data_IF_938555958070
#
_entry.id   IF_938555958070
#
_cell.length_a   1.000
_cell.length_b   1.000
_cell.length_c   1.000
_cell.angle_alpha   90.00
_cell.angle_beta   90.00
_cell.angle_gamma   90.00
#
_symmetry.space_group_name_H-M   'P 1'
#
loop_
_entity.id
_entity.type
_entity.pdbx_description
1 polymer ?
#
# COMPACT_ATOMS: atom_id res chain seq x y z
N UNK A 1 28.51 -39.27 -21.43
CA UNK A 1 27.60 -38.78 -21.99
C UNK A 1 26.00 -38.52 -21.15
N UNK A 2 26.65 -40.31 -20.06
CA UNK A 2 25.31 -40.17 -19.12
C UNK A 2 25.11 -39.40 -17.87
N UNK A 3 26.37 -39.02 -17.10
CA UNK A 3 26.40 -38.31 -16.17
C UNK A 3 25.57 -36.76 -16.23
N UNK A 4 25.79 -35.94 -17.33
CA UNK A 4 25.38 -34.78 -17.84
C UNK A 4 24.01 -34.98 -17.70
N UNK A 5 23.57 -35.98 -18.63
CA UNK A 5 21.83 -35.68 -18.45
C UNK A 5 20.89 -36.20 -17.01
N UNK A 6 21.88 -36.88 -16.25
CA UNK A 6 21.31 -36.88 -14.95
C UNK A 6 21.62 -35.93 -13.89
N UNK A 7 22.47 -35.23 -13.92
CA UNK A 7 22.80 -33.52 -13.53
C UNK A 7 21.40 -32.66 -14.29
N UNK A 8 21.15 -33.01 -15.44
CA UNK A 8 20.24 -32.06 -16.05
C UNK A 8 18.56 -32.10 -15.68
N UNK A 9 18.32 -33.69 -15.35
CA UNK A 9 17.13 -34.09 -14.77
C UNK A 9 16.54 -34.01 -13.28
N UNK A 10 18.24 -33.66 -12.41
CA UNK A 10 17.97 -33.22 -10.98
C UNK A 10 17.57 -31.63 -11.01
N UNK A 11 18.27 -30.75 -11.86
CA UNK A 11 17.94 -29.62 -11.79
C UNK A 11 16.30 -29.23 -12.44
N UNK A 12 16.08 -29.90 -13.73
CA UNK A 12 15.10 -29.74 -13.42
C UNK A 12 13.43 -29.82 -12.80
N UNK A 13 13.89 -31.30 -12.39
CA UNK A 13 13.17 -31.57 -11.32
C UNK A 13 12.79 -30.57 -10.20
N UNK A 14 13.88 -30.00 -9.36
CA UNK A 14 14.11 -28.87 -8.93
C UNK A 14 13.53 -27.62 -8.97
N UNK A 15 13.23 -27.19 -10.37
CA UNK A 15 12.87 -25.75 -11.04
C UNK A 15 11.22 -26.30 -11.08
N UNK A 16 10.92 -27.78 -11.26
CA UNK A 16 9.46 -27.94 -11.55
C UNK A 16 8.85 -27.56 -9.95
N UNK A 17 9.41 -28.27 -8.76
CA UNK A 17 9.24 -27.81 -7.78
C UNK A 17 9.24 -26.51 -7.09
N UNK A 18 10.07 -25.89 -7.02
CA UNK A 18 10.36 -24.28 -6.93
C UNK A 18 8.66 -24.09 -7.85
N UNK A 19 8.44 -23.95 -8.58
CA UNK A 19 7.50 -23.11 -9.73
C UNK A 19 6.32 -23.62 -8.88
N UNK A 20 5.92 -25.27 -8.49
CA UNK A 20 5.04 -25.58 -7.86
C UNK A 20 4.81 -24.57 -6.31
N UNK A 21 5.37 -24.63 -5.93
CA UNK A 21 5.86 -24.20 -4.63
C UNK A 21 5.33 -22.53 -4.54
N UNK A 22 5.98 -22.14 -5.73
CA UNK A 22 6.05 -20.32 -6.03
C UNK A 22 4.15 -20.19 -6.74
N UNK A 23 3.49 -21.09 -7.23
CA UNK A 23 2.01 -20.91 -7.59
C UNK A 23 1.26 -21.20 -6.78
N UNK A 24 1.55 -22.20 -5.21
CA UNK A 24 0.75 -22.38 -4.49
C UNK A 24 0.77 -21.35 -3.33
N UNK A 25 2.06 -20.76 -3.42
CA UNK A 25 2.13 -18.96 -2.31
C UNK A 25 1.29 -18.23 -2.86
N UNK A 26 1.59 -18.16 -4.18
CA UNK A 26 0.77 -16.87 -4.77
C UNK A 26 -1.08 -17.20 -5.08
N UNK A 27 -1.52 -18.69 -5.23
CA UNK A 27 -3.01 -18.68 -5.11
C UNK A 27 -3.23 -18.38 -3.75
N UNK A 28 -2.03 -19.02 -2.91
CA UNK A 28 -3.43 -18.09 -1.20
C UNK A 28 -3.42 -16.90 -1.21
N UNK A 29 -2.46 -16.81 -1.50
CA UNK A 29 -2.16 -14.99 -1.22
C UNK A 29 -3.35 -14.01 -2.07
N UNK A 30 -3.56 -14.65 -3.20
CA UNK A 30 -4.77 -14.31 -3.84
C UNK A 30 -6.33 -14.48 -3.08
N UNK A 31 -6.60 -15.81 -2.59
CA UNK A 31 -7.40 -16.14 -2.06
C UNK A 31 -7.83 -15.36 -1.25
N UNK A 32 -6.59 -15.65 0.19
CA UNK A 32 -6.88 -14.85 1.17
C UNK A 32 -7.36 -13.11 0.97
N UNK A 33 -6.78 -12.28 0.01
CA UNK A 33 -7.30 -10.85 -0.70
C UNK A 33 -8.47 -11.06 -1.15
N UNK A 34 -9.26 -12.37 -1.86
CA UNK A 34 -10.31 -12.19 -2.57
C UNK A 34 -11.28 -12.47 -0.79
N UNK A 35 -11.03 -12.86 -0.24
CA UNK A 35 -11.66 -13.48 0.61
C UNK A 35 -12.02 -12.04 2.06
N UNK A 36 -10.54 -11.20 2.16
CA UNK A 36 -11.14 -9.65 2.94
C UNK A 36 -11.62 -8.94 2.00
N UNK A 37 -11.66 -9.03 0.73
CA UNK A 37 -12.26 -7.94 -0.14
C UNK A 37 -13.64 -7.87 0.04
N UNK A 38 -14.07 -9.57 -0.09
CA UNK A 38 -15.51 -9.80 0.07
C UNK A 38 -16.33 -9.48 1.52
N UNK A 39 -15.38 -9.22 2.17
CA UNK A 39 -16.15 -9.07 4.01
C UNK A 39 -16.06 -7.61 3.52
N UNK A 40 -15.41 -7.10 3.26
CA UNK A 40 -15.19 -5.61 3.38
C UNK A 40 -16.23 -5.07 2.28
N UNK A 41 -16.97 -5.97 1.44
CA UNK A 41 -18.03 -5.72 0.21
C UNK A 41 -19.09 -5.65 1.03
N UNK A 42 -19.26 -6.72 2.29
CA UNK A 42 -20.73 -7.17 2.73
C UNK A 42 -20.76 -5.79 4.05
N UNK A 43 -19.65 -5.24 4.26
CA UNK A 43 -19.66 -4.74 5.65
C UNK A 43 -20.04 -3.21 4.63
N UNK A 44 -19.65 -2.74 3.37
CA UNK A 44 -20.19 -1.89 2.85
C UNK A 44 -21.55 -1.85 2.68
N UNK A 45 -22.03 -2.96 2.09
CA UNK A 45 -23.57 -2.80 1.38
C UNK A 45 -24.33 -2.81 2.74
N UNK A 46 -24.37 -3.43 3.77
CA UNK A 46 -25.03 -3.54 5.15
C UNK A 46 -24.76 -1.85 5.50
N UNK A 47 -23.89 -0.83 5.02
CA UNK A 47 -23.38 0.69 6.07
C UNK A 47 -24.43 1.41 4.70
N UNK A 48 -24.57 0.98 3.51
CA UNK A 48 -25.26 1.53 2.69
C UNK A 48 -26.75 1.14 2.37
N UNK A 49 -27.11 0.35 3.25
CA UNK A 49 -28.36 -0.13 3.35
C UNK A 49 -29.04 0.68 4.29
N UNK A 50 -28.53 0.83 5.32
CA UNK A 50 -28.56 1.88 6.72
C UNK A 50 -28.89 3.76 6.04
N UNK A 51 -27.73 3.63 5.39
CA UNK A 51 -27.75 4.99 4.96
C UNK A 51 -29.05 5.78 4.06
N UNK A 52 -29.04 4.77 3.17
CA UNK A 52 -30.78 4.94 2.26
C UNK A 52 -31.84 4.47 2.97
N UNK A 53 -31.66 3.96 3.85
CA UNK A 53 -33.33 3.82 4.83
C UNK A 53 -33.01 5.09 5.91
N UNK A 54 -31.89 5.77 5.99
CA UNK A 54 -32.47 7.21 6.70
C UNK A 54 -33.08 7.79 5.85
N UNK A 55 -34.33 8.37 6.06
CA UNK A 55 -35.51 9.46 5.47
C UNK A 55 -35.06 10.73 4.94
N UNK A 56 -35.43 11.09 4.30
CA UNK A 56 -35.42 12.21 3.51
C UNK A 56 -35.77 14.30 4.83
N UNK A 57 -34.35 14.47 5.16
CA UNK A 57 -34.68 15.76 5.96
C UNK A 57 -32.94 15.92 5.96
N UNK A 58 -32.95 17.24 7.31
CA UNK A 58 -31.93 17.68 7.87
C UNK A 58 -31.39 16.64 8.72
N UNK A 59 -31.96 16.17 10.04
CA UNK A 59 -31.56 15.55 10.63
C UNK A 59 -30.64 13.65 10.35
N UNK A 60 -31.55 13.60 9.26
CA UNK A 60 -30.68 12.02 8.54
C UNK A 60 -29.18 12.80 7.82
N UNK A 61 -29.42 14.06 7.00
CA UNK A 61 -28.14 14.29 6.57
C UNK A 61 -26.98 14.61 7.79
N UNK A 62 -27.89 14.81 8.55
CA UNK A 62 -26.35 15.28 9.98
C UNK A 62 -26.09 13.40 10.58
N UNK A 63 -27.02 12.64 10.33
CA UNK A 63 -26.58 11.30 11.08
C UNK A 63 -25.29 10.67 10.12
N UNK A 64 -25.64 11.13 8.54
CA UNK A 64 -25.08 10.46 7.39
C UNK A 64 -23.61 11.55 7.62
N UNK A 65 -23.36 12.40 8.00
CA UNK A 65 -22.16 13.24 8.17
C UNK A 65 -21.75 12.39 9.43
N UNK A 66 -22.31 12.17 10.83
CA UNK A 66 -21.47 11.15 11.49
C UNK A 66 -20.63 9.87 10.93
N UNK A 67 -21.60 9.33 10.38
CA UNK A 67 -21.47 7.95 10.19
C UNK A 67 -19.68 8.32 9.45
N UNK A 68 -20.07 8.88 8.18
CA UNK A 68 -18.90 9.24 7.40
C UNK A 68 -17.71 10.04 8.06
N UNK A 69 -17.83 10.78 9.21
CA UNK A 69 -16.28 11.19 9.81
C UNK A 69 -15.89 10.15 10.70
N UNK A 70 -16.76 9.38 11.52
CA UNK A 70 -16.15 8.14 12.01
C UNK A 70 -15.73 7.24 11.38
N UNK A 71 -16.24 6.69 9.93
CA UNK A 71 -15.49 6.03 9.08
C UNK A 71 -14.20 6.50 8.87
N UNK A 72 -14.68 7.49 8.51
CA UNK A 72 -13.32 8.17 7.82
C UNK A 72 -12.07 8.04 8.95
N UNK A 73 -12.56 8.88 9.85
CA UNK A 73 -10.95 8.34 11.03
C UNK A 73 -10.57 6.97 11.36
N UNK A 74 -11.64 5.84 11.25
CA UNK A 74 -11.22 4.21 11.92
C UNK A 74 -10.51 4.17 10.82
N UNK A 75 -10.48 4.01 9.55
CA UNK A 75 -10.02 4.23 8.51
C UNK A 75 -8.31 4.85 8.22
N UNK A 76 -8.40 5.77 8.87
CA UNK A 76 -6.96 6.71 8.90
C UNK A 76 -6.48 6.05 10.36
N UNK A 77 -6.50 5.53 11.02
CA UNK A 77 -6.46 5.32 12.92
C UNK A 77 -5.97 3.78 12.22
N UNK A 78 -6.62 2.67 11.13
CA UNK A 78 -6.15 1.45 10.53
C UNK A 78 -4.62 1.71 9.73
N UNK A 79 -4.90 2.81 9.04
CA UNK A 79 -3.61 3.26 7.97
C UNK A 79 -2.47 3.53 9.06
N UNK A 80 -2.55 4.33 10.10
CA UNK A 80 -1.58 4.40 11.02
C UNK A 80 -0.96 2.85 11.50
N UNK A 81 -2.02 2.39 11.66
CA UNK A 81 -1.89 0.99 12.94
C UNK A 81 -1.52 -0.11 12.11
N UNK A 82 -1.48 -0.08 10.92
CA UNK A 82 -0.86 -0.84 9.90
C UNK A 82 1.09 -0.04 9.77
N UNK A 83 1.06 1.13 9.78
CA UNK A 83 2.18 1.56 9.31
C UNK A 83 3.45 1.97 10.44
N UNK A 84 2.71 2.07 11.42
CA UNK A 84 3.54 1.40 12.82
C UNK A 84 3.97 -0.18 12.86
N UNK A 85 2.92 -1.15 12.50
CA UNK A 85 3.52 -2.25 12.41
C UNK A 85 4.44 -2.60 11.42
N UNK A 86 4.72 -1.88 10.13
CA UNK A 86 5.88 -1.76 9.59
C UNK A 86 6.94 -1.07 10.37
N UNK A 87 6.96 -0.82 11.22
CA UNK A 87 8.15 0.27 12.02
C UNK A 87 8.57 1.42 11.12
N UNK A 88 7.39 2.04 10.57
CA UNK A 88 7.48 3.42 9.41
C UNK A 88 8.10 4.36 10.53
N UNK A 89 9.06 5.38 10.51
CA UNK A 89 9.45 6.91 11.40
C UNK A 89 8.11 7.63 10.89
N UNK A 90 6.74 7.54 12.37
CA UNK A 90 5.97 8.50 12.31
C UNK A 90 6.10 9.70 12.59
N UNK A 91 7.46 9.76 13.36
CA UNK A 91 7.31 11.41 13.40
C UNK A 91 6.52 11.62 14.91
N UNK A 92 5.94 12.89 14.55
CA UNK A 92 4.54 13.66 15.53
C UNK A 92 3.24 12.96 14.85
N UNK A 93 3.55 12.44 14.03
CA UNK A 93 1.83 11.56 13.43
C UNK A 93 0.80 10.86 14.61
N UNK A 94 1.55 10.16 15.68
CA UNK A 94 0.70 10.00 16.67
C UNK A 94 0.08 10.84 17.63
N UNK A 95 0.28 11.77 17.74
CA UNK A 95 0.17 13.09 18.31
C UNK A 95 -1.42 13.52 17.56
N UNK A 96 -0.49 13.97 15.97
CA UNK A 96 -1.50 14.47 15.43
C UNK A 96 -2.81 13.94 15.51
N UNK A 97 -2.58 12.69 14.76
CA UNK A 97 -3.80 11.70 15.18
C UNK A 97 -4.72 11.59 16.10
N UNK A 98 -4.52 11.76 17.47
CA UNK A 98 -4.66 11.44 18.99
C UNK A 98 -5.70 13.26 18.82
N UNK A 99 -4.86 14.06 18.50
CA UNK A 99 -5.45 15.43 18.15
C UNK A 99 -6.66 15.31 17.53
N UNK A 100 -6.52 14.76 16.37
CA UNK A 100 -8.15 15.09 15.35
C UNK A 100 -8.91 13.90 15.83
N UNK A 101 -8.70 12.66 16.12
CA UNK A 101 -9.61 11.96 16.81
C UNK A 101 -10.42 12.54 18.01
N UNK A 102 -9.63 13.27 18.65
CA UNK A 102 -10.50 14.02 20.11
C UNK A 102 -10.97 15.23 19.20
N UNK A 103 -10.76 16.05 18.08
CA UNK A 103 -11.63 16.69 17.35
C UNK A 103 -13.17 15.88 16.39
N UNK A 104 -12.37 15.35 15.97
CA UNK A 104 -13.67 14.19 15.79
C UNK A 104 -14.87 13.70 16.34
N UNK A 105 -14.44 13.36 17.78
CA UNK A 105 -15.46 13.17 18.85
C UNK A 105 -16.42 14.58 19.14
N UNK A 106 -15.74 15.46 19.61
CA UNK A 106 -16.27 17.12 19.95
C UNK A 106 -17.13 17.17 18.80
N UNK A 107 -16.96 17.27 17.46
CA UNK A 107 -17.86 17.36 16.74
C UNK A 107 -18.71 16.79 16.14
N UNK A 108 -18.90 14.71 16.40
CA UNK A 108 -19.79 13.99 15.99
C UNK A 108 -20.62 14.69 17.16
N UNK A 109 -20.17 14.96 18.65
CA UNK A 109 -21.48 15.31 19.34
C UNK A 109 -22.25 16.67 19.51
N UNK A 110 -21.39 17.35 18.49
CA UNK A 110 -21.90 18.75 18.68
C UNK A 110 -23.26 18.40 17.00
N UNK A 111 -22.90 17.13 16.31
CA UNK A 111 -24.02 16.42 14.94
C UNK A 111 -25.16 16.20 15.82
N UNK A 112 -24.62 15.44 17.10
CA UNK A 112 -25.73 14.72 17.69
C UNK A 112 -26.72 15.32 18.27
N UNK A 113 -25.99 16.63 18.60
CA UNK A 113 -26.90 17.42 19.23
C UNK A 113 -27.73 18.45 18.47
N UNK A 114 -27.41 18.68 17.38
CA UNK A 114 -28.06 19.89 16.43
C UNK A 114 -29.25 18.38 15.50
N UNK A 115 -28.94 17.10 15.62
CA UNK A 115 -29.78 16.15 15.19
C UNK A 115 -31.20 16.11 16.35
N UNK A 116 -30.86 16.25 17.53
CA UNK A 116 -31.89 16.00 18.50
C UNK A 116 -32.65 17.24 18.95
N UNK A 117 -32.09 18.61 18.56
CA UNK A 117 -32.33 19.40 18.07
C UNK A 117 -33.73 19.79 17.33
N UNK A 118 -33.20 19.05 15.99
CA UNK A 118 -34.31 19.11 14.61
C UNK A 118 -35.22 18.54 14.95
N UNK A 119 -35.39 17.32 15.98
CA UNK A 119 -36.44 16.53 16.02
C UNK A 119 -37.80 16.92 17.11
N UNK A 120 -36.97 17.79 18.16
CA UNK A 120 -37.79 18.56 19.19
C UNK A 120 -38.42 19.63 18.75
N UNK A 121 -37.22 20.69 17.93
CA UNK A 121 -38.45 21.96 17.54
C UNK A 121 -38.13 21.73 16.36
N UNK A 122 -39.29 22.21 15.12
CA UNK A 122 -39.55 22.66 13.42
C UNK A 122 -38.59 24.02 13.54
N UNK A 123 -38.01 24.55 14.06
CA UNK A 123 -37.53 25.93 13.72
C UNK A 123 -35.99 25.06 12.79
N UNK A 124 -35.60 25.90 11.62
CA UNK A 124 -34.34 25.48 10.81
C UNK A 124 -33.59 26.36 11.08
N UNK A 125 -32.12 25.87 11.32
CA UNK A 125 -30.71 26.96 11.62
C UNK A 125 -29.97 26.47 10.99
N UNK A 126 -30.34 26.55 9.05
CA UNK A 126 -28.94 26.39 8.10
C UNK A 126 -27.91 26.90 8.31
N UNK A 127 -27.78 28.23 8.90
CA UNK A 127 -26.37 28.67 8.87
C UNK A 127 -25.63 27.86 10.14
N UNK A 128 -25.84 27.10 11.20
CA UNK A 128 -25.15 26.25 11.99
C UNK A 128 -25.16 24.90 11.47
N UNK A 129 -25.87 24.75 10.84
CA UNK A 129 -25.70 23.55 9.94
C UNK A 129 -24.29 23.44 8.72
N UNK A 130 -24.70 24.47 8.15
CA UNK A 130 -23.29 24.98 6.97
C UNK A 130 -22.09 24.87 7.78
N UNK A 131 -21.65 25.28 8.83
CA UNK A 131 -21.13 25.60 9.51
C UNK A 131 -20.07 24.07 10.55
N UNK A 132 -21.34 23.38 10.01
CA UNK A 132 -20.99 21.82 11.14
C UNK A 132 -20.38 21.11 9.45
N UNK A 133 -21.02 21.36 8.43
CA UNK A 133 -20.43 20.70 6.80
C UNK A 133 -19.71 21.26 6.92
N UNK A 134 -19.19 22.23 6.84
CA UNK A 134 -17.65 22.98 6.47
C UNK A 134 -16.36 22.51 7.31
N UNK A 135 -17.11 22.17 8.56
CA UNK A 135 -16.03 21.28 10.19
C UNK A 135 -16.11 19.98 9.33
N UNK A 136 -17.05 19.36 9.08
CA UNK A 136 -17.06 17.69 8.75
C UNK A 136 -15.90 17.58 7.53
N UNK A 137 -16.24 18.80 6.26
CA UNK A 137 -15.49 18.55 5.28
C UNK A 137 -13.95 18.71 5.57
N UNK A 138 -13.65 19.76 6.41
CA UNK A 138 -12.03 19.57 7.15
C UNK A 138 -11.78 18.69 7.70
N UNK A 139 -12.32 18.09 8.68
CA UNK A 139 -11.79 17.05 9.37
C UNK A 139 -11.50 15.72 8.48
N UNK A 140 -12.37 15.23 7.78
CA UNK A 140 -12.44 14.56 6.41
C UNK A 140 -11.27 14.96 5.50
N UNK A 141 -11.23 15.86 4.93
CA UNK A 141 -9.79 15.95 4.28
C UNK A 141 -8.36 15.74 5.39
N UNK A 142 -8.41 16.50 6.33
CA UNK A 142 -7.15 16.12 7.12
C UNK A 142 -7.15 14.84 7.41
N UNK A 143 -8.04 13.80 7.78
CA UNK A 143 -8.14 12.20 7.42
C UNK A 143 -7.49 11.74 6.60
N UNK A 144 -8.00 12.53 4.77
CA UNK A 144 -7.61 11.89 3.46
C UNK A 144 -6.39 12.24 3.34
N UNK A 145 -5.20 13.71 3.99
CA UNK A 145 -4.12 14.09 4.19
C UNK A 145 -3.06 12.93 4.51
N UNK A 146 -3.54 12.52 5.86
CA UNK A 146 -3.13 11.85 6.45
C UNK A 146 -3.02 9.89 5.82
N UNK A 147 -4.01 9.92 5.43
CA UNK A 147 -3.66 8.74 4.67
C UNK A 147 -3.10 8.88 3.31
N UNK A 148 -3.07 9.80 2.86
CA UNK A 148 -1.96 9.78 1.48
C UNK A 148 -0.75 9.86 2.02
N UNK A 149 0.04 10.89 2.84
CA UNK A 149 1.24 11.13 3.46
C UNK A 149 1.66 9.65 3.80
N UNK A 150 1.01 8.64 4.33
CA UNK A 150 1.31 7.25 4.98
C UNK A 150 1.55 6.72 3.61
N UNK A 151 0.64 6.45 2.57
CA UNK A 151 0.81 5.80 1.24
C UNK A 151 2.11 6.36 0.83
N UNK A 152 2.27 7.87 0.85
CA UNK A 152 3.42 8.24 0.29
C UNK A 152 4.91 7.44 0.83
N UNK A 153 4.61 7.72 1.93
CA UNK A 153 5.81 6.66 2.48
C UNK A 153 6.17 4.95 2.29
N UNK A 154 4.90 4.37 2.40
CA UNK A 154 4.32 2.93 2.02
C UNK A 154 5.44 2.91 0.63
N UNK A 155 5.11 3.84 -0.48
CA UNK A 155 5.67 3.88 -1.83
C UNK A 155 7.29 4.23 -1.76
N UNK A 156 7.49 5.11 -0.68
CA UNK A 156 8.99 5.46 -0.75
C UNK A 156 10.03 4.52 -0.16
N UNK A 157 9.48 3.31 1.44
CA UNK A 157 9.84 2.62 1.72
C UNK A 157 9.64 1.35 0.58
N UNK A 158 8.98 0.91 -0.29
CA UNK A 158 9.26 0.01 -1.09
C UNK A 158 10.06 -0.13 -2.09
N UNK A 159 9.85 1.31 -2.81
CA UNK A 159 10.72 1.54 -3.90
C UNK A 159 12.00 1.69 -3.19
N UNK A 160 12.39 2.12 -2.14
CA UNK A 160 14.15 2.07 -1.64
C UNK A 160 14.31 0.42 -1.61
N UNK A 161 13.82 -0.36 -0.82
CA UNK A 161 13.49 -1.73 -0.97
C UNK A 161 13.86 -2.73 -2.21
N UNK A 162 13.36 -2.43 -3.46
CA UNK A 162 13.47 -2.49 -4.89
C UNK A 162 14.95 -2.21 -5.04
N UNK A 163 14.89 -0.71 -5.20
CA UNK A 163 16.21 -0.32 -5.56
C UNK A 163 17.48 -1.21 -4.76
N UNK A 164 17.49 -1.50 -3.48
CA UNK A 164 18.40 -2.02 -2.67
C UNK A 164 18.34 -4.06 -2.70
N UNK A 165 17.11 -4.20 -3.44
CA UNK A 165 16.98 -5.70 -4.18
C UNK A 165 18.02 -5.38 -5.77
N UNK A 166 17.83 -4.56 -6.60
CA UNK A 166 18.22 -4.62 -7.75
C UNK A 166 19.53 -4.13 -7.57
N UNK A 167 20.24 -3.47 -6.83
CA UNK A 167 21.76 -2.90 -6.36
C UNK A 167 22.17 -4.16 -6.17
N UNK A 168 21.36 -5.00 -4.99
CA UNK A 168 22.45 -6.43 -4.79
C UNK A 168 21.93 -7.51 -5.85
N UNK A 169 21.12 -7.50 -6.52
CA UNK A 169 21.40 -7.97 -7.43
C UNK A 169 22.37 -7.67 -9.09
N UNK A 170 22.68 -6.45 -9.15
CA UNK A 170 23.31 -6.06 -10.21
C UNK A 170 24.89 -6.21 -9.67
N UNK A 171 25.13 -6.10 -8.21
CA UNK A 171 26.52 -6.60 -7.76
C UNK A 171 26.42 -7.97 -8.02
N UNK A 172 25.61 -9.01 -7.60
CA UNK A 172 25.65 -10.55 -7.34
C UNK A 172 25.72 -11.00 -8.91
N UNK A 173 25.61 -9.94 -9.78
CA UNK A 173 25.27 -10.05 -11.59
C UNK A 173 26.34 -9.74 -12.10
N UNK A 174 27.04 -8.62 -11.36
CA UNK A 174 29.10 -8.21 -11.75
C UNK A 174 30.04 -9.33 -10.93
N UNK A 175 29.59 -9.75 -9.61
CA UNK A 175 30.32 -10.69 -9.11
C UNK A 175 30.15 -12.05 -9.96
N UNK A 176 29.76 -11.99 -10.58
CA UNK A 176 29.39 -14.04 -11.37
C UNK A 176 29.94 -13.39 -13.08
N UNK A 177 30.09 -12.18 -12.79
CA UNK A 177 30.82 -11.98 -14.36
C UNK A 177 32.13 -12.41 -14.11
N UNK A 178 32.42 -13.45 -14.99
CA UNK A 178 34.09 -14.33 -15.29
C UNK A 178 34.84 -13.10 -15.59
N UNK A 179 36.38 -12.98 -14.71
CA UNK A 179 37.02 -12.43 -14.97
C UNK A 179 38.01 -13.24 -16.76
N UNK A 180 37.85 -12.12 -17.49
CA UNK A 180 38.65 -12.62 -19.04
C UNK A 180 39.33 -13.46 -18.95
N UNK A 181 39.72 -15.23 -19.54
CA UNK A 181 40.42 -16.22 -19.33
C UNK A 181 41.96 -15.09 -20.13
N UNK A 182 42.83 -15.66 -18.61
CA UNK A 182 43.79 -14.30 -19.00
C UNK A 182 44.92 -15.71 -20.54
N UNK A 183 43.94 -16.82 -21.09
CA UNK A 183 45.28 -17.52 -21.85
C UNK A 183 44.35 -17.23 -23.06
N UNK A 184 43.02 -16.38 -23.33
CA UNK A 184 42.42 -16.02 -24.41
C UNK A 184 42.99 -14.65 -24.98
N UNK A 185 43.45 -13.67 -23.80
CA UNK A 185 43.76 -12.59 -24.28
C UNK A 185 45.37 -12.47 -24.54
N UNK A 186 46.20 -13.41 -23.94
CA UNK A 186 47.43 -14.22 -24.64
C UNK A 186 47.29 -14.36 -25.88
N UNK A 187 46.26 -15.02 -26.20
CA UNK A 187 46.34 -15.73 -27.39
C UNK A 187 45.90 -14.48 -28.75
N UNK A 188 44.62 -13.68 -28.49
CA UNK A 188 44.83 -12.47 -29.24
C UNK A 188 45.53 -11.87 -29.52
N UNK A 189 46.43 -11.49 -28.02
CA UNK A 189 47.65 -10.87 -28.68
C UNK A 189 48.56 -11.41 -29.47
N UNK A 190 48.84 -12.50 -28.91
CA UNK A 190 49.71 -13.28 -30.16
C UNK A 190 49.77 -13.55 -31.84
N UNK A 191 47.71 -13.45 -31.80
CA UNK A 191 46.95 -13.35 -33.24
C UNK A 191 47.54 -12.34 -34.00
N UNK A 192 47.04 -11.07 -32.93
CA UNK A 192 47.46 -9.58 -33.09
C UNK A 192 48.86 -9.45 -33.68
N UNK A 193 49.68 -10.17 -33.48
CA UNK A 193 51.00 -9.53 -33.62
C UNK A 193 51.88 -10.89 -34.62
N UNK A 194 50.85 -11.31 -35.42
CA UNK A 194 51.01 -12.32 -36.20
C UNK A 194 50.57 -11.73 -37.61
N UNK A 195 49.63 -11.62 -37.29
CA UNK A 195 48.95 -10.37 -38.64
C UNK A 195 49.48 -9.38 -38.77
N UNK A 196 50.09 -8.22 -37.66
CA UNK A 196 51.14 -7.14 -37.81
C UNK A 196 52.17 -7.65 -38.88
N UNK A 197 52.78 -8.87 -38.95
CA UNK A 197 54.24 -9.54 -39.19
C UNK A 197 53.97 -9.72 -40.72
N UNK A 198 52.29 -10.18 -40.97
CA UNK A 198 51.99 -10.96 -42.41
C UNK A 198 51.79 -9.55 -43.17
N UNK A 199 51.26 -8.57 -42.44
CA UNK A 199 51.24 -7.28 -43.03
C UNK A 199 52.26 -6.07 -44.11
N UNK A 200 53.41 -6.84 -43.97
CA UNK A 200 54.94 -6.32 -43.94
C UNK A 200 55.38 -6.92 -44.90
N UNK A 201 55.57 -6.36 -46.16
CA UNK A 201 56.31 -6.72 -47.74
C UNK A 201 57.35 -7.04 -46.86
#
# INVERSE_FOLDING_TARGET
MTEIGEFLVVVLVILAFLLLLGGVGIYLLVKLGQKAAGRAKQAATRLSTHVNAMGTGDAAEVERLRLDLRREVALTRQAFEHAQRQGWGLGDLPRLLADLEAQAEVHDGQLGMYAQQRRVSPYVDHATLGRLREHQATLTAMCARIRADLLGDQVQHTSAGIADLSSRTDLEIEARRRPPDPLEEIDELYRRSLDERRDRP
#
